data_IF_706019605002
#
_entry.id   IF_706019605002
#
_cell.length_a   1.000
_cell.length_b   1.000
_cell.length_c   1.000
_cell.angle_alpha   90.00
_cell.angle_beta   90.00
_cell.angle_gamma   90.00
#
_symmetry.space_group_name_H-M   'P 1'
#
loop_
_entity.id
_entity.type
_entity.pdbx_description
1 polymer ?
#
# COMPACT_ATOMS: atom_id res chain seq x y z
N UNK A 1 1.43 5.05 4.57
CA UNK A 1 0.62 5.02 3.65
C UNK A 1 0.54 5.61 2.55
N UNK A 2 0.46 5.41 1.13
CA UNK A 2 0.54 6.75 0.04
C UNK A 2 -0.57 6.39 -0.78
N UNK A 3 -0.97 7.46 -1.94
CA UNK A 3 -1.47 7.04 -3.15
C UNK A 3 -0.34 6.55 -4.29
N UNK A 4 -0.95 5.99 -5.14
CA UNK A 4 -0.21 5.59 -6.27
C UNK A 4 -1.15 5.53 -7.61
N UNK A 5 -0.23 6.02 -8.37
CA UNK A 5 -0.98 5.30 -10.15
C UNK A 5 -1.54 4.45 -10.51
N UNK A 6 -2.37 4.22 -10.81
CA UNK A 6 -2.87 2.83 -11.35
C UNK A 6 -2.46 2.09 -12.61
N UNK A 7 -2.74 1.37 -13.15
CA UNK A 7 -2.23 0.80 -15.12
C UNK A 7 -3.12 1.88 -15.75
N UNK A 8 -2.79 2.67 -16.79
CA UNK A 8 -3.23 3.71 -17.65
C UNK A 8 -3.76 3.14 -18.77
N UNK A 9 -3.21 2.05 -19.62
CA UNK A 9 -3.88 1.61 -20.54
C UNK A 9 -5.21 0.75 -20.83
N UNK A 10 -5.61 0.34 -21.57
CA UNK A 10 -6.48 -0.29 -21.89
C UNK A 10 -6.20 -2.01 -21.03
N UNK A 11 -7.49 -1.96 -20.07
CA UNK A 11 -7.63 -3.77 -19.31
C UNK A 11 -7.26 -4.51 -20.13
N UNK A 12 -8.34 -4.84 -20.86
CA UNK A 12 -8.62 -5.86 -21.81
C UNK A 12 -7.62 -6.11 -22.75
N UNK A 13 -6.86 -5.19 -23.16
CA UNK A 13 -5.52 -5.48 -24.36
C UNK A 13 -4.22 -6.36 -23.18
N UNK A 14 -4.29 -6.25 -22.10
CA UNK A 14 -3.36 -6.29 -20.83
C UNK A 14 -4.13 -8.00 -20.56
N UNK A 15 -4.98 -8.01 -19.98
CA UNK A 15 -5.44 -9.51 -19.92
C UNK A 15 -5.11 -10.23 -21.74
N UNK A 16 -5.26 -9.81 -22.95
CA UNK A 16 -5.34 -10.89 -23.55
C UNK A 16 -3.98 -10.74 -24.07
N UNK A 17 -2.78 -10.11 -23.41
CA UNK A 17 -1.29 -10.76 -23.79
C UNK A 17 -1.34 -11.52 -22.28
N UNK A 18 -1.95 -11.23 -21.36
CA UNK A 18 -1.55 -12.99 -20.22
C UNK A 18 -2.04 -14.09 -20.69
N UNK A 19 -3.15 -13.95 -21.69
CA UNK A 19 -3.36 -15.37 -22.36
C UNK A 19 -3.16 -15.60 -23.31
N UNK A 20 -2.46 -15.13 -24.54
CA UNK A 20 -1.56 -14.77 -25.11
C UNK A 20 -0.29 -15.22 -24.93
N UNK A 21 0.29 -15.28 -23.27
CA UNK A 21 1.47 -15.64 -22.82
C UNK A 21 1.14 -17.20 -22.20
N UNK A 22 0.16 -17.72 -21.68
CA UNK A 22 -0.12 -19.01 -21.60
C UNK A 22 -0.21 -20.03 -22.45
N UNK A 23 0.61 -20.88 -22.14
CA UNK A 23 0.63 -22.06 -23.48
C UNK A 23 0.02 -23.83 -22.56
N UNK A 24 -0.51 -24.72 -23.76
CA UNK A 24 -0.59 -26.11 -23.15
C UNK A 24 0.22 -26.60 -22.40
N UNK A 25 -0.16 -27.59 -21.57
CA UNK A 25 1.03 -28.33 -21.36
C UNK A 25 0.46 -29.64 -21.15
N UNK A 26 0.93 -31.02 -21.61
CA UNK A 26 0.95 -32.31 -21.33
C UNK A 26 -0.58 -32.58 -20.75
N UNK A 27 -0.15 -31.94 -19.87
CA UNK A 27 -1.03 -32.53 -18.47
C UNK A 27 -2.64 -31.33 -18.96
N UNK A 28 -2.30 -30.51 -19.70
CA UNK A 28 -4.12 -29.61 -20.10
C UNK A 28 -3.70 -29.09 -21.36
N UNK A 29 -4.02 -30.02 -22.22
CA UNK A 29 -3.76 -29.93 -23.96
C UNK A 29 -4.71 -28.55 -24.56
N UNK A 30 -5.58 -28.48 -24.16
CA UNK A 30 -6.54 -27.70 -24.09
C UNK A 30 -6.96 -26.37 -23.60
N UNK A 31 -5.77 -25.87 -22.29
CA UNK A 31 -6.01 -24.67 -21.93
C UNK A 31 -6.20 -23.10 -22.41
N UNK A 32 -5.24 -22.98 -23.85
CA UNK A 32 -5.42 -21.79 -24.86
C UNK A 32 -6.99 -22.07 -25.38
N UNK A 33 -7.41 -22.84 -25.45
CA UNK A 33 -8.59 -23.08 -25.93
C UNK A 33 -9.48 -22.51 -25.06
N UNK A 34 -9.73 -23.37 -23.82
CA UNK A 34 -10.40 -22.66 -22.81
C UNK A 34 -10.25 -20.91 -23.08
N UNK A 35 -8.96 -20.94 -22.37
CA UNK A 35 -8.71 -19.51 -22.08
C UNK A 35 -9.25 -18.45 -23.01
N UNK A 36 -9.06 -18.84 -24.05
CA UNK A 36 -9.85 -18.08 -25.68
C UNK A 36 -11.34 -17.96 -25.74
N UNK A 37 -12.15 -18.90 -25.04
CA UNK A 37 -13.10 -18.93 -24.92
C UNK A 37 -13.86 -18.07 -24.04
N UNK A 38 -13.18 -17.85 -23.37
CA UNK A 38 -13.55 -16.65 -21.92
C UNK A 38 -13.35 -15.83 -22.23
N UNK A 39 -12.74 -15.04 -23.26
CA UNK A 39 -12.60 -13.59 -23.83
C UNK A 39 -13.63 -12.84 -23.89
N UNK A 40 -15.23 -13.14 -24.34
CA UNK A 40 -16.30 -12.68 -24.25
C UNK A 40 -17.08 -12.05 -23.03
N UNK A 41 -16.92 -13.34 -22.13
CA UNK A 41 -17.25 -12.96 -20.94
C UNK A 41 -16.41 -12.19 -20.26
N UNK A 42 -15.08 -12.01 -19.96
CA UNK A 42 -13.19 -10.77 -19.85
C UNK A 42 -13.90 -9.95 -20.24
N UNK A 43 -14.30 -9.62 -21.77
CA UNK A 43 -14.71 -8.17 -21.58
C UNK A 43 -15.66 -7.62 -21.51
N UNK A 44 -16.49 -8.22 -21.21
CA UNK A 44 -17.97 -7.89 -20.27
C UNK A 44 -17.75 -7.65 -18.84
N UNK A 45 -16.95 -8.28 -18.13
CA UNK A 45 -16.48 -7.97 -16.91
C UNK A 45 -15.77 -7.01 -16.57
N UNK A 46 -14.45 -7.01 -17.30
CA UNK A 46 -13.68 -5.94 -17.29
C UNK A 46 -14.60 -4.29 -17.62
N UNK A 47 -14.91 -4.09 -18.74
CA UNK A 47 -15.83 -2.83 -19.29
C UNK A 47 -16.62 -2.69 -17.71
N UNK A 48 -17.40 -3.59 -16.90
CA UNK A 48 -17.72 -3.46 -15.53
C UNK A 48 -17.51 -2.72 -14.47
N UNK A 49 -15.96 -3.45 -14.53
CA UNK A 49 -15.13 -3.27 -13.55
C UNK A 49 -14.18 -1.86 -13.35
N UNK A 50 -13.61 -1.56 -14.96
CA UNK A 50 -13.54 -0.69 -15.21
C UNK A 50 -14.56 0.83 -15.25
N UNK A 51 -15.83 0.82 -15.35
CA UNK A 51 -17.21 1.59 -15.23
C UNK A 51 -17.12 1.73 -13.70
N UNK A 52 -17.17 0.56 -12.32
CA UNK A 52 -17.31 1.04 -11.86
C UNK A 52 -15.87 1.23 -10.55
N UNK A 53 -14.63 1.11 -11.37
CA UNK A 53 -13.38 1.86 -10.73
C UNK A 53 -13.50 3.46 -11.16
N UNK A 54 -13.59 3.51 -11.85
CA UNK A 54 -13.62 4.60 -12.05
C UNK A 54 -14.66 5.72 -11.59
N UNK A 55 -15.28 5.02 -10.96
CA UNK A 55 -16.56 6.12 -9.76
C UNK A 55 -16.42 5.40 -8.49
N UNK A 56 -15.57 4.80 -8.12
CA UNK A 56 -15.06 4.31 -7.03
C UNK A 56 -16.10 3.56 -6.46
N UNK A 57 -16.81 2.54 -7.31
CA UNK A 57 -18.02 1.82 -6.40
C UNK A 57 -17.56 0.33 -6.69
N UNK A 58 -16.53 0.05 -6.44
CA UNK A 58 -16.24 -1.35 -6.45
C UNK A 58 -17.06 -2.33 -6.24
N UNK A 59 -17.30 -1.80 -4.38
CA UNK A 59 -18.19 -2.81 -3.81
C UNK A 59 -19.77 -3.37 -4.40
N UNK A 60 -19.42 -2.30 -5.63
CA UNK A 60 -21.45 -3.01 -6.36
C UNK A 60 -21.36 -4.06 -7.56
N UNK A 61 -19.78 -4.48 -7.69
CA UNK A 61 -19.62 -5.77 -8.27
C UNK A 61 -20.49 -7.16 -8.05
N UNK A 62 -20.65 -7.56 -8.86
CA UNK A 62 -21.36 -8.70 -8.77
C UNK A 62 -20.73 -9.87 -8.99
N UNK A 63 -20.80 -10.79 -8.07
CA UNK A 63 -20.00 -12.32 -9.04
C UNK A 63 -20.98 -12.60 -10.20
N UNK A 64 -19.73 -13.07 -11.50
CA UNK A 64 -20.51 -14.23 -12.01
C UNK A 64 -20.10 -15.43 -11.76
N UNK A 65 -21.37 -16.01 -12.49
CA UNK A 65 -21.40 -17.30 -12.29
C UNK A 65 -20.49 -18.14 -13.47
N UNK A 66 -19.49 -18.91 -12.48
CA UNK A 66 -18.55 -19.94 -13.60
C UNK A 66 -18.14 -21.39 -12.83
N UNK A 67 -18.26 -22.15 -13.88
CA UNK A 67 -17.61 -23.46 -13.44
C UNK A 67 -16.45 -23.40 -12.82
N UNK A 68 -16.41 -24.80 -11.67
CA UNK A 68 -15.18 -24.81 -11.12
C UNK A 68 -13.98 -24.40 -12.29
N UNK A 69 -13.85 -25.60 -13.19
CA UNK A 69 -12.25 -25.13 -14.30
C UNK A 69 -12.74 -24.10 -14.39
N UNK A 70 -13.65 -22.73 -15.23
CA UNK A 70 -13.75 -21.18 -15.77
C UNK A 70 -12.79 -20.58 -14.22
N UNK A 71 -13.16 -21.03 -12.97
CA UNK A 71 -12.44 -20.40 -11.99
C UNK A 71 -10.95 -20.45 -11.55
N UNK A 72 -10.90 -21.49 -11.81
CA UNK A 72 -9.28 -22.37 -12.25
C UNK A 72 -8.57 -21.45 -12.99
N UNK A 73 -9.12 -21.27 -14.52
CA UNK A 73 -8.38 -21.24 -15.54
C UNK A 73 -8.29 -19.67 -15.49
N UNK A 74 -9.62 -18.79 -14.85
CA UNK A 74 -9.04 -17.20 -14.53
C UNK A 74 -8.58 -17.17 -13.21
N UNK A 75 -8.41 -17.65 -11.95
CA UNK A 75 -7.25 -17.53 -10.86
C UNK A 75 -5.43 -18.07 -11.25
N UNK A 76 -5.12 -19.40 -12.39
CA UNK A 76 -4.49 -19.22 -13.19
C UNK A 76 -3.53 -18.37 -14.44
N UNK A 77 -4.27 -17.57 -14.86
CA UNK A 77 -4.08 -16.52 -15.43
C UNK A 77 -3.26 -16.24 -14.48
N UNK A 78 -2.98 -15.42 -13.23
CA UNK A 78 -2.54 -14.28 -12.45
C UNK A 78 -1.00 -15.51 -12.38
N UNK A 79 -0.18 -14.65 -12.33
CA UNK A 79 1.30 -15.69 -12.35
C UNK A 79 2.37 -14.56 -12.10
N UNK A 80 2.51 -14.26 -10.88
CA UNK A 80 3.46 -12.78 -10.27
C UNK A 80 5.12 -12.79 -11.72
N UNK A 81 5.61 -14.05 -11.45
CA UNK A 81 6.78 -14.22 -12.42
C UNK A 81 6.79 -14.00 -13.87
N UNK A 82 5.73 -14.38 -14.41
CA UNK A 82 5.89 -14.06 -15.57
C UNK A 82 6.24 -12.71 -16.46
N UNK A 83 6.50 -12.37 -17.50
CA UNK A 83 7.38 -10.93 -18.06
C UNK A 83 6.20 -10.03 -18.24
N UNK A 84 4.71 -10.63 -18.40
CA UNK A 84 3.72 -9.95 -18.48
C UNK A 84 3.36 -9.07 -16.84
N UNK A 85 3.72 -10.15 -16.37
CA UNK A 85 3.32 -9.29 -14.76
C UNK A 85 4.33 -8.77 -14.07
N UNK A 86 5.68 -8.83 -14.63
CA UNK A 86 6.98 -7.93 -14.15
C UNK A 86 6.93 -7.09 -14.83
N UNK A 87 6.57 -6.64 -16.40
CA UNK A 87 6.15 -5.35 -16.81
C UNK A 87 5.13 -4.08 -16.21
N UNK A 88 4.29 -5.05 -15.39
CA UNK A 88 2.76 -4.44 -14.93
C UNK A 88 3.61 -4.04 -13.56
N UNK A 89 4.03 -4.71 -12.69
CA UNK A 89 4.51 -4.06 -11.48
C UNK A 89 5.71 -3.34 -11.85
N UNK A 90 6.66 -3.03 -12.74
CA UNK A 90 7.76 -2.10 -12.74
C UNK A 90 6.99 -0.96 -13.24
N UNK A 91 5.72 -0.53 -13.96
CA UNK A 91 5.27 0.63 -14.43
C UNK A 91 4.23 0.61 -13.57
N UNK A 92 3.77 -0.15 -12.29
CA UNK A 92 3.35 0.34 -11.12
C UNK A 92 4.41 1.27 -9.89
N UNK A 93 5.69 0.58 -9.90
CA UNK A 93 6.72 0.84 -9.25
C UNK A 93 7.30 2.32 -9.82
N UNK A 94 7.63 1.98 -11.10
CA UNK A 94 8.49 3.32 -11.62
C UNK A 94 7.50 4.76 -11.14
N UNK A 95 8.18 5.46 -10.41
CA UNK A 95 7.52 7.08 -10.60
C UNK A 95 8.73 8.09 -11.28
N UNK A 96 7.88 9.06 -12.01
CA UNK A 96 9.09 10.28 -12.61
C UNK A 96 10.88 9.62 -13.29
N UNK A 97 10.45 8.18 -13.32
CA UNK A 97 12.33 7.31 -14.11
C UNK A 97 12.95 6.74 -12.67
N UNK A 98 12.38 7.40 -11.65
CA UNK A 98 12.93 6.72 -9.99
C UNK A 98 12.17 5.35 -9.85
N UNK A 99 12.65 3.98 -9.59
CA UNK A 99 12.42 2.94 -8.73
C UNK A 99 11.96 3.26 -7.33
N UNK A 100 10.73 3.45 -7.31
CA UNK A 100 9.89 3.38 -6.03
C UNK A 100 9.03 2.30 -5.79
N UNK A 101 10.07 1.48 -5.13
CA UNK A 101 9.36 -0.16 -4.69
C UNK A 101 8.59 0.11 -3.28
N UNK A 102 9.08 0.91 -3.01
CA UNK A 102 8.27 0.95 -1.26
C UNK A 102 6.79 0.67 -1.16
N UNK A 103 6.26 -0.41 -0.46
CA UNK A 103 5.16 -0.61 -0.32
C UNK A 103 3.94 0.60 -0.01
N UNK A 104 3.23 0.58 -1.04
CA UNK A 104 2.23 2.09 -0.37
C UNK A 104 1.08 1.53 0.79
N UNK A 105 1.09 0.31 1.04
CA UNK A 105 0.12 0.16 2.65
C UNK A 105 0.91 0.55 3.72
N UNK A 106 2.29 0.22 3.68
CA UNK A 106 2.78 0.14 5.00
C UNK A 106 3.79 1.43 5.11
N UNK A 107 4.25 1.71 3.86
CA UNK A 107 5.92 2.55 3.52
C UNK A 107 6.74 2.08 4.51
N UNK A 108 7.00 0.67 4.57
CA UNK A 108 7.75 -0.12 5.93
C UNK A 108 8.91 -0.77 4.70
N UNK A 109 8.47 -1.91 4.25
CA UNK A 109 9.06 -2.54 3.34
C UNK A 109 9.11 -2.51 1.73
N UNK A 110 9.74 -2.80 1.17
CA UNK A 110 9.94 -2.99 -0.15
C UNK A 110 8.48 -3.91 -0.88
N UNK A 111 8.11 -3.53 -1.82
CA UNK A 111 6.84 -4.21 -2.96
C UNK A 111 7.67 -5.21 -3.15
N UNK A 112 7.03 -6.63 -3.20
CA UNK A 112 7.30 -7.76 -3.43
C UNK A 112 6.64 -8.89 -4.25
N UNK A 113 5.11 -7.88 -4.65
CA UNK A 113 3.96 -9.29 -4.91
C UNK A 113 2.86 -8.26 -5.60
N UNK A 114 1.99 -8.02 -5.90
CA UNK A 114 0.79 -7.68 -6.68
C UNK A 114 -0.31 -8.50 -5.80
N UNK A 115 -1.38 -7.15 -4.48
CA UNK A 115 -2.03 -7.68 -4.27
C UNK A 115 -3.16 -7.41 -4.62
N UNK A 116 -4.46 -8.23 -4.75
CA UNK A 116 -5.91 -7.94 -5.58
C UNK A 116 -7.24 -7.38 -4.18
N UNK A 117 -6.85 -5.74 -5.17
CA UNK A 117 -8.36 -5.06 -4.21
C UNK A 117 -9.69 -6.18 -4.17
N UNK A 118 -9.65 -6.90 -5.32
CA UNK A 118 -10.97 -7.67 -5.05
C UNK A 118 -10.59 -8.66 -5.25
N UNK A 119 -10.55 -9.62 -3.97
CA UNK A 119 -9.73 -11.11 -3.87
C UNK A 119 -10.01 -12.01 -4.88
N UNK A 120 -8.98 -12.62 -5.89
CA UNK A 120 -9.32 -13.75 -6.92
C UNK A 120 -10.01 -15.07 -6.31
N UNK A 121 -10.22 -15.07 -5.50
CA UNK A 121 -10.99 -15.96 -4.53
C UNK A 121 -12.74 -15.79 -4.49
N UNK A 122 -12.95 -14.16 -4.48
CA UNK A 122 -14.51 -13.73 -4.66
C UNK A 122 -14.72 -13.63 -5.83
N UNK A 123 -13.91 -12.91 -6.58
CA UNK A 123 -14.43 -12.51 -8.76
C UNK A 123 -12.87 -13.18 -9.23
N UNK A 124 -13.06 -14.41 -9.47
CA UNK A 124 -11.69 -14.97 -10.53
C UNK A 124 -11.56 -14.59 -11.46
N UNK A 125 -12.80 -13.65 -12.36
CA UNK A 125 -12.84 -13.32 -13.33
C UNK A 125 -11.81 -12.18 -13.61
N UNK A 126 -11.82 -11.43 -12.39
CA UNK A 126 -10.36 -10.33 -11.71
C UNK A 126 -9.10 -10.54 -11.36
N UNK A 127 -8.79 -11.81 -11.83
CA UNK A 127 -7.72 -12.30 -10.88
C UNK A 127 -6.18 -11.61 -11.87
N UNK A 128 -6.37 -11.31 -13.07
CA UNK A 128 -5.28 -10.72 -13.83
C UNK A 128 -5.89 -9.20 -14.38
N UNK A 129 -6.95 -8.70 -13.93
CA UNK A 129 -7.15 -7.10 -14.44
C UNK A 129 -6.42 -6.10 -13.82
N UNK A 130 -5.40 -5.38 -14.65
CA UNK A 130 -4.51 -4.86 -14.25
C UNK A 130 -4.79 -3.59 -13.04
N UNK A 131 -5.71 -2.69 -13.02
CA UNK A 131 -6.05 -1.84 -11.90
C UNK A 131 -7.02 -2.72 -10.97
N UNK A 132 -6.99 -3.97 -10.38
CA UNK A 132 -7.42 -4.52 -9.14
C UNK A 132 -6.09 -5.33 -8.54
N UNK A 133 -5.12 -4.74 -9.46
CA UNK A 133 -3.72 -5.24 -8.83
C UNK A 133 -3.10 -3.87 -8.31
N UNK A 134 -2.24 -3.79 -6.85
CA UNK A 134 -1.41 -3.52 -6.08
C UNK A 134 -0.34 -4.02 -5.80
N UNK A 135 1.09 -2.98 -5.95
CA UNK A 135 2.45 -3.17 -5.68
C UNK A 135 2.16 -3.36 -4.20
N UNK A 136 2.73 -4.54 -3.62
CA UNK A 136 2.81 -4.26 -2.11
C UNK A 136 3.81 -5.46 -1.67
N UNK A 137 4.62 -5.21 -0.14
CA UNK A 137 5.22 -6.13 0.39
C UNK A 137 4.32 -7.42 0.78
N UNK A 138 5.20 -8.55 0.84
CA UNK A 138 4.22 -9.88 1.12
C UNK A 138 3.49 -9.65 2.61
N UNK A 139 4.00 -8.98 3.49
CA UNK A 139 3.27 -9.04 4.87
C UNK A 139 2.46 -8.38 4.37
N UNK A 140 2.13 -7.05 3.90
CA UNK A 140 0.76 -6.61 3.81
C UNK A 140 -0.64 -7.76 2.96
N UNK A 141 1.02 -8.14 1.76
CA UNK A 141 -0.36 -9.48 0.87
C UNK A 141 -0.93 -10.29 1.72
N UNK A 142 0.29 -10.82 3.04
CA UNK A 142 -0.59 -11.96 3.79
C UNK A 142 -1.48 -11.43 5.00
N UNK A 143 -1.39 -10.54 5.23
CA UNK A 143 -2.48 -9.49 6.54
C UNK A 143 -3.84 -9.35 5.68
N UNK A 144 -3.51 -8.95 4.90
CA UNK A 144 -4.98 -8.58 3.80
C UNK A 144 -5.52 -10.06 3.41
N UNK A 145 -4.83 -10.76 2.78
CA UNK A 145 -5.61 -12.20 2.50
C UNK A 145 -7.15 -11.94 1.34
N UNK A 146 -7.82 -12.58 1.50
CA UNK A 146 -9.08 -12.30 0.86
C UNK A 146 -10.37 -11.35 1.29
N UNK A 147 -9.62 -10.40 2.31
CA UNK A 147 -10.71 -9.23 2.72
C UNK A 147 -10.73 -8.07 1.81
N UNK A 148 -11.50 -7.70 1.91
CA UNK A 148 -11.71 -6.50 1.29
C UNK A 148 -12.80 -5.42 1.46
N UNK A 149 -14.25 -5.68 1.26
CA UNK A 149 -15.42 -5.14 2.04
C UNK A 149 -16.18 -6.47 2.59
N UNK A 150 -16.55 -5.60 3.51
CA UNK A 150 -17.50 -6.29 5.11
C UNK A 150 -18.44 -5.62 5.35
N UNK A 151 -19.85 -5.88 5.52
CA UNK A 151 -20.18 -5.27 6.70
C UNK A 151 -20.91 -3.87 6.18
N UNK A 152 -20.77 -3.96 4.84
CA UNK A 152 -21.19 -2.52 4.27
C UNK A 152 -19.94 -1.50 4.14
N UNK A 153 -18.56 -2.19 4.93
CA UNK A 153 -17.43 -0.98 5.02
C UNK A 153 -16.35 -1.84 4.23
N UNK A 154 -15.57 -0.86 3.99
CA UNK A 154 -13.98 -1.05 3.37
C UNK A 154 -13.33 -1.69 4.31
N UNK A 155 -12.06 -2.86 3.78
CA UNK A 155 -11.63 -3.06 5.10
C UNK A 155 -10.41 -2.37 4.88
N UNK A 156 -9.80 -2.09 3.75
CA UNK A 156 -8.84 -1.46 3.72
C UNK A 156 -8.94 0.34 2.31
N UNK A 157 -7.84 1.14 2.51
CA UNK A 157 -8.03 1.81 1.34
C UNK A 157 -7.57 1.80 0.46
N UNK A 158 -8.27 1.78 -0.65
CA UNK A 158 -8.13 2.03 -2.23
C UNK A 158 -6.81 3.11 -2.85
N UNK A 159 -5.98 2.68 -2.53
CA UNK A 159 -4.27 3.82 -3.21
C UNK A 159 -4.80 4.01 -4.12
N UNK A 160 -5.55 3.26 -4.93
CA UNK A 160 -5.61 4.36 -5.98
C UNK A 160 -6.59 5.01 -6.61
N UNK A 161 -7.63 5.50 -5.66
CA UNK A 161 -8.78 5.78 -6.09
C UNK A 161 -9.33 7.03 -4.95
N UNK A 162 -9.45 6.33 -3.06
CA UNK A 162 -9.49 7.34 -2.13
C UNK A 162 -8.59 8.64 -2.00
N UNK A 163 -8.64 9.43 -1.74
CA UNK A 163 -8.22 10.75 -1.59
C UNK A 163 -7.71 10.56 -0.25
N UNK A 164 -6.40 10.91 0.49
CA UNK A 164 -5.76 10.77 1.92
C UNK A 164 -6.21 12.02 2.07
N UNK A 165 -6.61 12.52 3.36
CA UNK A 165 -6.57 13.68 3.88
C UNK A 165 -5.19 14.34 4.27
N UNK A 166 -5.11 15.64 3.85
CA UNK A 166 -3.82 16.24 4.38
C UNK A 166 -4.21 16.88 6.06
N UNK A 167 -4.58 16.02 6.43
CA UNK A 167 -4.76 16.07 8.17
C UNK A 167 -4.09 15.07 8.53
N UNK A 168 -3.37 15.38 9.70
CA UNK A 168 -2.86 14.63 10.89
C UNK A 168 -3.33 13.72 11.46
N UNK A 169 -3.68 11.91 11.25
CA UNK A 169 -4.01 10.95 11.85
C UNK A 169 -3.32 10.02 12.51
N UNK A 170 -1.91 9.95 12.42
CA UNK A 170 -1.10 9.10 13.04
C UNK A 170 -0.44 10.08 14.03
N UNK A 171 0.11 9.32 14.75
CA UNK A 171 0.52 10.02 16.29
C UNK A 171 1.31 9.63 16.91
N UNK A 172 2.53 9.46 17.61
CA UNK A 172 3.35 8.83 18.39
C UNK A 172 3.54 9.76 19.76
N UNK A 173 3.48 8.88 20.63
CA UNK A 173 3.89 9.02 22.19
C UNK A 173 5.48 8.49 22.51
N UNK A 174 6.32 9.22 22.79
CA UNK A 174 7.98 8.85 23.23
C UNK A 174 8.05 9.40 24.57
N UNK A 175 8.37 8.32 25.13
CA UNK A 175 8.94 8.35 26.94
C UNK A 175 9.83 7.71 27.08
N UNK A 176 10.69 7.83 27.81
CA UNK A 176 11.87 7.76 28.51
C UNK A 176 11.69 6.70 30.23
N UNK A 177 12.45 5.21 29.70
CA UNK A 177 11.92 4.87 30.71
C UNK A 177 13.37 3.98 31.32
N UNK A 178 14.01 3.59 32.34
CA UNK A 178 14.92 3.31 32.34
C UNK A 178 16.63 3.11 31.44
N UNK A 179 16.64 5.16 31.12
CA UNK A 179 17.57 4.94 29.66
C UNK A 179 16.81 4.58 28.63
N UNK A 180 15.65 4.06 28.15
CA UNK A 180 15.56 3.12 26.82
C UNK A 180 14.17 4.36 26.73
N UNK A 181 13.89 4.32 25.21
CA UNK A 181 13.39 5.08 24.50
C UNK A 181 11.94 4.62 24.24
N UNK A 182 11.37 4.76 24.80
CA UNK A 182 9.76 3.75 24.38
C UNK A 182 8.94 4.78 23.31
N UNK A 183 8.70 3.97 22.04
CA UNK A 183 7.93 4.86 20.85
C UNK A 183 6.13 3.87 20.90
N UNK A 184 5.57 4.46 21.07
CA UNK A 184 3.70 4.42 21.14
C UNK A 184 3.16 4.93 20.04
N UNK A 185 2.84 4.18 18.72
CA UNK A 185 2.26 5.02 17.20
C UNK A 185 0.28 3.98 18.03
N UNK A 186 -0.34 5.56 17.34
CA UNK A 186 -1.64 5.15 17.51
C UNK A 186 -2.37 6.19 16.45
N UNK A 187 -3.33 5.87 16.04
CA UNK A 187 -4.20 6.88 14.76
C UNK A 187 -5.29 7.82 15.83
N UNK A 188 -5.83 8.65 15.22
CA UNK A 188 -6.44 9.73 16.37
C UNK A 188 -7.42 10.45 15.15
N UNK A 189 -8.61 10.80 15.51
CA UNK A 189 -9.15 11.55 14.68
C UNK A 189 -9.81 13.20 15.68
N UNK A 190 -8.39 13.19 16.30
CA UNK A 190 -8.74 15.02 16.63
C UNK A 190 -8.54 16.02 15.71
N UNK A 191 -8.13 15.87 14.61
CA UNK A 191 -8.46 16.68 13.62
C UNK A 191 -9.59 16.69 12.52
N UNK A 192 -10.35 15.80 12.95
CA UNK A 192 -12.12 16.14 12.50
C UNK A 192 -11.93 15.74 10.94
N UNK A 193 -11.22 14.92 10.55
CA UNK A 193 -11.40 13.81 9.23
C UNK A 193 -12.88 13.12 8.74
N UNK A 194 -13.45 13.63 7.90
CA UNK A 194 -14.57 12.66 7.68
C UNK A 194 -14.76 11.41 8.19
N UNK A 195 -15.78 11.08 9.08
CA UNK A 195 -16.31 9.58 10.00
C UNK A 195 -15.74 8.47 8.89
N UNK A 196 -16.20 8.23 7.88
CA UNK A 196 -16.35 7.22 7.05
C UNK A 196 -14.73 7.31 6.54
N UNK A 197 -14.72 8.47 5.88
CA UNK A 197 -12.33 8.16 5.64
C UNK A 197 -11.56 7.79 6.66
N UNK A 198 -12.27 8.37 7.99
CA UNK A 198 -11.77 7.58 9.30
C UNK A 198 -12.13 6.26 9.56
N UNK A 199 -12.77 5.80 9.82
CA UNK A 199 -13.59 4.35 9.90
C UNK A 199 -12.34 3.75 8.48
N UNK A 200 -12.65 4.05 7.38
CA UNK A 200 -11.69 3.27 6.70
C UNK A 200 -10.38 2.96 6.90
N UNK A 201 -9.98 4.07 7.21
CA UNK A 201 -8.28 4.62 7.80
C UNK A 201 -7.86 3.57 8.84
N UNK A 202 -8.87 3.26 10.07
CA UNK A 202 -8.94 2.57 11.60
C UNK A 202 -8.62 1.32 10.43
N UNK A 203 -9.44 1.24 10.06
CA UNK A 203 -9.65 -0.36 9.21
C UNK A 203 -8.17 -1.11 8.59
N UNK A 204 -7.60 -0.27 7.89
CA UNK A 204 -6.47 -0.21 6.61
C UNK A 204 -5.52 -0.49 7.97
N UNK A 205 -5.41 0.57 9.45
CA UNK A 205 -4.20 -0.08 10.01
C UNK A 205 -4.53 -0.60 11.08
N UNK A 206 -5.49 -0.80 11.29
CA UNK A 206 -6.11 -1.76 12.32
C UNK A 206 -5.44 -3.27 11.71
N UNK A 207 -6.12 -3.58 10.61
CA UNK A 207 -5.99 -5.05 10.04
C UNK A 207 -4.58 -5.42 9.47
N UNK A 208 -3.73 -4.49 8.81
CA UNK A 208 -2.49 -4.33 8.68
C UNK A 208 -1.56 -4.29 9.99
N UNK A 209 -2.14 -3.94 10.87
CA UNK A 209 -1.36 -3.95 12.50
C UNK A 209 -0.07 -2.60 11.69
N UNK A 210 -0.30 -1.75 11.14
CA UNK A 210 0.95 -1.02 11.08
C UNK A 210 1.01 -0.05 12.00
N UNK A 211 0.61 0.42 13.33
CA UNK A 211 1.02 0.67 14.18
C UNK A 211 2.11 0.27 14.83
N UNK A 212 1.88 -1.11 15.44
CA UNK A 212 3.01 -1.88 16.09
C UNK A 212 3.99 -2.19 15.14
N UNK A 213 3.79 -2.52 13.97
CA UNK A 213 5.08 -2.31 13.39
C UNK A 213 5.94 -1.27 12.79
N UNK A 214 5.23 0.13 12.60
CA UNK A 214 6.22 1.34 12.88
C UNK A 214 6.70 1.30 14.31
N UNK A 215 5.80 0.81 15.56
CA UNK A 215 7.25 0.74 16.75
C UNK A 215 8.63 -0.38 16.33
N UNK A 216 7.99 -1.40 16.26
CA UNK A 216 9.54 -2.80 15.48
C UNK A 216 10.89 -1.90 14.60
N UNK A 217 9.90 -0.91 13.81
CA UNK A 217 11.02 -0.61 13.03
C UNK A 217 11.45 0.97 13.52
N UNK A 218 11.18 1.56 14.71
CA UNK A 218 11.70 2.79 15.13
C UNK A 218 13.15 2.95 15.39
N UNK A 219 13.27 1.61 16.18
CA UNK A 219 15.09 1.77 16.54
C UNK A 219 15.69 2.47 15.45
N UNK A 220 16.14 1.62 14.31
CA UNK A 220 16.90 2.20 13.22
C UNK A 220 16.75 3.89 12.69
N UNK A 221 15.33 4.21 13.35
CA UNK A 221 14.66 5.65 12.56
C UNK A 221 15.20 5.89 13.83
N UNK A 222 15.51 6.13 14.78
CA UNK A 222 15.91 7.02 15.98
C UNK A 222 17.46 6.82 16.02
N UNK A 223 17.88 6.21 16.22
CA UNK A 223 19.19 5.73 15.42
C UNK A 223 19.89 7.11 14.59
N UNK A 224 19.23 7.28 13.98
CA UNK A 224 19.34 8.23 12.43
C UNK A 224 19.35 9.34 13.02
N UNK A 225 17.89 9.59 13.50
CA UNK A 225 17.49 11.15 14.08
C UNK A 225 18.71 11.26 15.07
N UNK A 226 19.31 10.46 16.19
CA UNK A 226 20.14 11.21 17.17
C UNK A 226 21.51 11.30 16.37
N UNK A 227 21.98 10.47 15.54
CA UNK A 227 23.19 10.40 14.54
C UNK A 227 23.15 12.28 13.93
N UNK A 228 21.83 12.39 13.33
CA UNK A 228 21.73 13.61 13.18
C UNK A 228 21.80 14.92 14.09
N UNK A 229 21.02 14.87 14.96
CA UNK A 229 21.26 15.50 16.12
C UNK A 229 22.66 15.88 16.90
N UNK A 230 23.42 14.79 16.99
CA UNK A 230 24.55 15.21 17.54
C UNK A 230 25.31 15.59 16.22
N UNK A 231 25.26 15.63 14.93
CA UNK A 231 26.02 16.04 14.31
C UNK A 231 26.01 17.47 13.79
N UNK A 232 24.55 17.85 14.03
CA UNK A 232 24.66 19.22 13.59
C UNK A 232 24.10 19.79 14.88
N UNK A 233 24.51 19.57 16.02
CA UNK A 233 24.59 19.88 17.38
C UNK A 233 26.09 20.49 18.00
N UNK A 234 27.04 20.36 16.66
CA UNK A 234 28.36 21.02 16.66
C UNK A 234 28.69 21.59 16.07
N UNK A 235 27.83 22.04 15.05
CA UNK A 235 28.04 23.66 14.04
C UNK A 235 27.01 24.12 14.35
N UNK A 236 25.79 23.95 15.00
CA UNK A 236 24.67 25.01 14.85
C UNK A 236 24.23 24.69 16.23
N UNK A 237 23.17 26.03 16.84
CA UNK A 237 22.09 26.01 17.87
C UNK A 237 21.32 24.84 17.88
N UNK A 238 21.02 24.27 18.74
CA UNK A 238 19.69 23.28 19.29
C UNK A 238 18.19 23.86 18.21
N UNK A 239 18.01 25.44 18.19
CA UNK A 239 17.12 25.36 17.48
C UNK A 239 16.91 25.65 16.10
N UNK A 240 18.43 25.53 15.65
CA UNK A 240 18.30 25.35 14.70
C UNK A 240 18.66 24.18 13.72
N UNK A 241 19.35 23.51 14.48
CA UNK A 241 19.32 21.64 14.55
C UNK A 241 17.56 20.92 14.40
N UNK A 242 16.85 21.32 15.30
CA UNK A 242 15.69 20.74 15.07
C UNK A 242 14.88 21.68 13.98
N UNK A 243 14.81 22.74 13.77
CA UNK A 243 14.31 23.65 12.09
C UNK A 243 14.96 22.77 11.02
N UNK A 244 16.15 22.72 10.99
CA UNK A 244 16.33 21.86 10.18
C UNK A 244 15.99 20.45 9.62
N UNK A 245 15.88 19.57 10.55
CA UNK A 245 15.31 18.15 11.23
C UNK A 245 13.95 18.54 10.14
N UNK A 246 12.83 19.45 11.37
CA UNK A 246 11.87 19.58 10.88
C UNK A 246 11.12 19.94 9.38
N UNK A 247 11.79 20.37 8.64
CA UNK A 247 11.59 21.21 7.49
C UNK A 247 11.55 19.52 6.10
N UNK A 248 13.06 18.76 6.82
CA UNK A 248 13.55 17.67 6.40
C UNK A 248 11.98 16.60 6.53
N UNK A 249 11.51 16.48 7.63
CA UNK A 249 10.10 15.64 7.75
C UNK A 249 9.14 16.11 7.03
N UNK A 250 8.86 17.72 6.39
CA UNK A 250 8.02 17.94 5.45
C UNK A 250 7.99 17.68 4.12
N UNK A 251 9.37 17.82 3.61
CA UNK A 251 9.92 17.19 2.31
C UNK A 251 9.24 15.59 2.20
N UNK A 252 9.65 14.70 3.26
CA UNK A 252 9.28 13.37 3.25
C UNK A 252 7.90 13.16 3.05
N UNK A 253 6.85 13.67 4.01
CA UNK A 253 5.63 14.00 4.26
C UNK A 253 5.48 14.44 2.86
N UNK A 254 5.71 15.54 1.77
CA UNK A 254 5.67 15.63 0.09
C UNK A 254 5.82 14.25 -0.41
N UNK A 255 6.70 13.79 0.09
CA UNK A 255 6.97 12.56 -0.61
C UNK A 255 6.45 11.12 -0.71
N UNK A 256 6.02 10.68 0.71
CA UNK A 256 5.86 9.42 0.91
C UNK A 256 4.18 9.66 1.93
N UNK A 257 3.52 11.02 1.83
CA UNK A 257 2.08 11.40 2.27
C UNK A 257 2.00 11.97 3.41
N UNK A 258 1.27 12.58 3.87
CA UNK A 258 1.13 13.60 5.23
C UNK A 258 1.61 12.55 6.50
N UNK A 259 0.76 11.42 6.46
CA UNK A 259 1.04 10.62 7.67
C UNK A 259 1.95 9.38 7.47
N UNK A 260 2.98 9.69 6.81
CA UNK A 260 4.47 9.24 6.61
C UNK A 260 4.86 9.11 8.27
N UNK A 261 5.06 8.10 8.37
CA UNK A 261 5.29 7.64 10.32
C UNK A 261 6.48 7.68 10.50
N UNK A 262 8.05 7.95 9.81
CA UNK A 262 9.00 8.13 9.71
C UNK A 262 9.23 9.77 10.11
N UNK A 263 8.35 10.62 9.55
CA UNK A 263 8.25 11.71 9.57
C UNK A 263 7.92 12.49 10.66
N UNK A 264 6.92 11.25 10.95
CA UNK A 264 5.64 12.01 12.56
C UNK A 264 7.09 11.45 13.93
N UNK A 265 7.84 10.37 13.36
CA UNK A 265 8.54 9.98 14.60
C UNK A 265 9.46 10.74 14.54
N UNK A 266 10.38 11.47 13.58
CA UNK A 266 11.42 12.63 13.87
C UNK A 266 10.90 13.60 13.94
N UNK A 267 9.75 14.33 13.61
CA UNK A 267 9.23 15.36 14.01
C UNK A 267 9.25 15.84 15.45
N UNK A 268 8.56 14.21 16.36
CA UNK A 268 7.95 14.18 17.65
C UNK A 268 9.36 13.65 18.45
N UNK A 269 10.90 13.84 17.93
CA UNK A 269 11.96 13.80 18.47
C UNK A 269 12.84 14.75 18.79
N UNK A 270 12.07 15.70 17.87
CA UNK A 270 12.80 17.28 17.73
C UNK A 270 11.49 17.90 18.55
N UNK A 271 10.80 17.99 19.06
CA UNK A 271 9.42 18.59 19.60
C UNK A 271 9.58 17.95 20.91
N UNK A 272 9.53 16.92 21.26
CA UNK A 272 9.91 16.48 22.78
C UNK A 272 11.14 16.73 23.13
N UNK A 273 11.41 17.79 24.20
CA UNK A 273 12.27 18.62 24.32
C UNK A 273 13.09 17.58 25.58
N UNK A 274 12.30 16.18 26.25
CA UNK A 274 13.39 15.75 27.32
C UNK A 274 14.01 14.62 26.26
N UNK A 275 13.47 14.39 25.06
CA UNK A 275 13.77 13.13 24.05
C UNK A 275 14.87 13.85 23.56
N UNK A 276 14.93 14.82 22.83
CA UNK A 276 15.69 15.79 21.75
C UNK A 276 16.91 15.72 22.91
N UNK A 277 17.36 16.20 24.25
CA UNK A 277 18.44 16.22 24.78
C UNK A 277 18.86 14.56 25.39
N UNK A 278 17.67 13.82 25.39
CA UNK A 278 18.51 12.44 25.91
C UNK A 278 18.90 11.51 24.43
N UNK A 279 18.64 11.95 23.05
CA UNK A 279 18.90 11.82 21.89
C UNK A 279 20.52 12.25 21.84
N UNK A 280 20.37 14.01 22.20
CA UNK A 280 21.80 14.51 21.91
C UNK A 280 22.86 14.22 22.64
N UNK A 281 22.21 13.29 23.78
CA UNK A 281 23.76 12.77 24.93
C UNK A 281 23.75 11.41 25.03
N UNK A 282 23.26 10.66 24.36
CA UNK A 282 23.25 8.86 23.97
C UNK A 282 24.15 8.58 22.69
#
# INVERSE_FOLDING_TARGET
>A
MRKIKHYQYNSLDFHKKVVNSKRNTQEDVDKKKRLTALLPTSQKAFADYDAKFSRNVLQTLTPIRLTKQEEADYIGLYDFHSSVFTQLFDSLTTNDGVDDSLCPYCTIGEASSLDHIVPKTVMPVFADHPKNLIPCCSNCNSKKSNKWFADDNWDYINLYLDELPNKQFLFVDLAIDNKTLKVKFYIDNRNHIDENLFLKISNHYTKLDLCRRFEQYSNQEISEVATLIKSFSKCVADDKCKEVILDSCMELQRQFGFNYWKAILRAECCNNMSVYQFLKTK
#
